data_IF_090270893140
#
_entry.id   IF_090270893140
#
_cell.length_a   1.000
_cell.length_b   1.000
_cell.length_c   1.000
_cell.angle_alpha   90.00
_cell.angle_beta   90.00
_cell.angle_gamma   90.00
#
_symmetry.space_group_name_H-M   'P 1'
#
loop_
_entity.id
_entity.type
_entity.pdbx_description
1 polymer ?
#
# COMPACT_ATOMS: atom_id res chain seq x y z
N UNK A 1 -11.33 -10.72 -4.74
CA UNK A 1 -10.07 -11.32 -3.78
C UNK A 1 -11.01 -12.38 -2.78
N UNK A 2 -11.03 -13.46 -2.19
CA UNK A 2 -11.94 -13.64 -1.13
C UNK A 2 -11.28 -14.10 -0.46
N UNK A 3 -11.32 -13.75 1.32
CA UNK A 3 -10.72 -14.30 2.24
C UNK A 3 -11.25 -15.89 2.29
N UNK A 4 -10.66 -16.63 3.17
CA UNK A 4 -10.82 -17.61 3.49
C UNK A 4 -12.01 -18.63 3.84
N UNK A 5 -12.75 -17.57 4.10
CA UNK A 5 -14.17 -17.70 4.69
C UNK A 5 -15.38 -17.49 3.66
N UNK A 6 -14.82 -16.76 2.12
CA UNK A 6 -15.58 -16.61 1.01
C UNK A 6 -16.05 -15.34 1.19
N UNK A 7 -15.78 -14.12 1.94
CA UNK A 7 -16.01 -13.15 2.16
C UNK A 7 -15.03 -12.37 0.98
N UNK A 8 -15.55 -11.25 0.13
CA UNK A 8 -15.01 -10.17 -0.40
C UNK A 8 -13.62 -9.79 0.43
N UNK A 9 -12.13 -9.94 0.39
CA UNK A 9 -11.09 -9.76 0.91
C UNK A 9 -11.27 -7.72 1.25
N UNK A 10 -11.17 -8.00 -0.30
CA UNK A 10 -11.11 -5.94 -0.28
C UNK A 10 -10.91 -6.33 -2.17
N UNK A 11 -10.34 -5.24 -2.76
CA UNK A 11 -10.33 -4.91 -4.13
C UNK A 11 -8.58 -4.30 -4.23
N UNK A 12 -7.92 -4.41 -4.77
CA UNK A 12 -6.31 -3.86 -5.34
C UNK A 12 -6.33 -2.95 -6.70
N UNK A 13 -6.18 -1.84 -6.36
CA UNK A 13 -6.03 -1.32 -7.53
C UNK A 13 -5.41 -1.57 -8.99
N UNK A 14 -4.21 -1.82 -8.33
CA UNK A 14 -3.25 -2.49 -9.37
C UNK A 14 -2.74 -3.83 -8.96
N UNK A 15 -2.62 -4.90 -9.72
CA UNK A 15 -1.73 -6.01 -9.30
C UNK A 15 -1.26 -6.97 -10.63
N UNK A 16 0.37 -7.23 -10.30
CA UNK A 16 1.28 -7.44 -11.63
C UNK A 16 1.57 -8.84 -10.97
N UNK A 17 2.23 -9.34 -11.49
CA UNK A 17 2.98 -10.72 -11.40
C UNK A 17 4.36 -10.43 -10.39
N UNK A 18 4.30 -9.46 -9.64
CA UNK A 18 5.32 -9.32 -8.20
C UNK A 18 4.66 -7.71 -7.70
N UNK A 19 4.10 -6.93 -7.78
CA UNK A 19 3.83 -6.22 -6.90
C UNK A 19 2.36 -6.15 -6.99
N UNK A 20 1.64 -5.46 -5.66
CA UNK A 20 0.40 -4.95 -5.59
C UNK A 20 0.75 -3.19 -5.53
N UNK A 21 0.01 -2.77 -6.17
CA UNK A 21 0.26 -1.05 -5.90
C UNK A 21 -1.35 -0.90 -5.80
N UNK A 22 -1.40 -0.26 -4.52
CA UNK A 22 -2.47 0.68 -3.85
C UNK A 22 -2.39 1.95 -4.38
N UNK A 23 -3.52 2.96 -4.97
CA UNK A 23 -2.92 4.28 -5.77
C UNK A 23 -3.87 5.41 -5.13
N UNK A 24 -3.08 6.53 -4.65
CA UNK A 24 -3.77 7.86 -3.93
C UNK A 24 -3.39 8.81 -4.75
N UNK A 25 -4.79 9.66 -5.34
CA UNK A 25 -4.61 10.90 -6.07
C UNK A 25 -3.40 11.75 -4.58
N UNK A 26 -3.59 11.56 -3.25
CA UNK A 26 -2.34 12.33 -2.39
C UNK A 26 -2.79 11.99 -0.87
N UNK A 27 -1.49 12.88 0.04
CA UNK A 27 -1.34 11.81 1.09
C UNK A 27 -2.94 11.47 1.96
N UNK A 28 -3.82 12.47 1.89
CA UNK A 28 -5.15 13.02 2.49
C UNK A 28 -5.89 12.09 2.27
N UNK A 29 -6.01 11.40 0.74
CA UNK A 29 -6.41 10.24 0.45
C UNK A 29 -6.05 8.85 1.10
N UNK A 30 -5.28 8.87 1.79
CA UNK A 30 -4.51 7.71 3.11
C UNK A 30 -5.07 8.18 3.82
N UNK A 31 -6.22 7.38 4.17
CA UNK A 31 -7.35 7.67 5.53
C UNK A 31 -6.92 6.46 5.92
N UNK A 32 -6.91 5.19 5.76
CA UNK A 32 -7.00 3.76 6.89
C UNK A 32 -5.06 3.65 6.55
N UNK A 33 -5.03 3.49 7.90
CA UNK A 33 -3.18 2.89 7.60
C UNK A 33 -3.49 1.48 8.19
N UNK A 34 -3.94 0.75 8.68
CA UNK A 34 -4.25 -0.44 9.22
C UNK A 34 -5.06 -1.33 8.07
N UNK A 35 -5.21 -0.65 6.82
CA UNK A 35 -5.68 -1.52 5.89
C UNK A 35 -4.64 -1.99 5.06
N UNK A 36 -3.28 -1.81 5.19
CA UNK A 36 -2.10 -2.13 4.70
C UNK A 36 -1.35 -3.16 5.36
N UNK A 37 -2.20 -3.44 6.86
CA UNK A 37 -1.81 -5.01 7.63
C UNK A 37 -2.62 -5.89 6.66
N UNK A 38 -3.73 -5.83 5.81
CA UNK A 38 -4.36 -6.76 5.11
C UNK A 38 -3.30 -7.14 3.97
N UNK A 39 -1.93 -6.39 3.69
CA UNK A 39 -1.29 -6.68 2.81
C UNK A 39 0.05 -7.65 3.17
N UNK A 40 0.63 -7.24 4.03
CA UNK A 40 1.46 -7.51 4.25
C UNK A 40 1.49 -8.19 5.86
N UNK A 41 0.60 -8.27 6.98
CA UNK A 41 0.29 -8.88 7.82
C UNK A 41 -0.24 -10.47 7.72
N UNK A 42 1.14 -11.39 7.59
CA UNK A 42 -0.11 -12.89 7.16
C UNK A 42 -0.89 -13.66 8.73
N UNK A 43 -0.23 -12.68 9.99
CA UNK A 43 -1.04 -13.16 10.77
C UNK A 43 -2.40 -12.45 11.03
N UNK A 44 -2.62 -11.39 10.01
CA UNK A 44 -4.12 -10.45 10.25
C UNK A 44 -5.08 -11.44 9.44
N UNK A 45 -6.81 -11.44 10.53
CA UNK A 45 -7.65 -12.39 9.97
C UNK A 45 -8.19 -11.83 8.56
N UNK A 46 -7.81 -10.53 8.14
CA UNK A 46 -8.01 -10.06 6.94
C UNK A 46 -7.34 -9.92 5.85
N UNK A 47 -5.95 -10.89 6.33
CA UNK A 47 -4.73 -11.11 4.95
C UNK A 47 -4.64 -11.82 3.83
N UNK A 48 -4.65 -11.02 2.88
CA UNK A 48 -5.16 -11.68 1.33
C UNK A 48 -3.78 -11.69 0.39
N UNK A 49 -2.41 -11.20 0.62
CA UNK A 49 -1.10 -11.00 -0.10
C UNK A 49 -0.56 -12.86 -0.07
N UNK A 50 -1.71 -13.45 -1.10
CA UNK A 50 -1.02 -14.76 -0.30
C UNK A 50 0.11 -15.38 -1.32
N UNK A 51 0.68 -14.38 -2.03
CA UNK A 51 1.69 -14.59 -3.28
C UNK A 51 2.67 -14.13 -2.35
N UNK A 52 2.99 -13.03 -1.78
CA UNK A 52 3.92 -12.43 -1.03
C UNK A 52 4.68 -11.13 -2.12
N UNK A 53 3.62 -11.04 -2.32
CA UNK A 53 4.26 -9.63 -3.68
C UNK A 53 4.29 -8.34 -2.90
N UNK A 54 5.40 -7.69 -3.50
CA UNK A 54 5.37 -6.91 -3.14
C UNK A 54 4.59 -5.94 -2.99
N UNK A 55 4.75 -4.74 -1.80
CA UNK A 55 3.23 -3.46 -1.42
C UNK A 55 4.32 -2.55 -1.81
N UNK A 56 3.19 -1.73 -2.72
CA UNK A 56 3.71 -0.05 -3.00
C UNK A 56 2.62 0.67 -2.75
N UNK A 57 2.43 1.97 -1.79
CA UNK A 57 1.69 2.77 -2.40
C UNK A 57 2.23 3.47 -3.15
N UNK A 58 1.55 4.16 -4.40
CA UNK A 58 1.95 4.67 -5.01
C UNK A 58 0.59 6.25 -4.68
N UNK A 59 1.58 7.42 -4.29
CA UNK A 59 0.96 8.59 -4.09
C UNK A 59 1.18 9.76 -5.40
N UNK A 60 -0.32 9.82 -6.43
CA UNK A 60 0.05 10.86 -7.12
C UNK A 60 0.38 11.79 -7.27
N UNK A 61 0.61 12.19 -6.13
CA UNK A 61 1.21 13.75 -5.48
C UNK A 61 2.68 14.06 -4.75
N UNK A 62 3.43 15.23 -5.11
CA UNK A 62 4.58 15.54 -4.50
C UNK A 62 4.66 15.27 -3.23
N UNK A 63 5.38 14.61 -2.41
CA UNK A 63 5.06 14.64 -0.61
C UNK A 63 5.90 16.04 -0.23
N UNK A 64 5.94 16.91 -0.72
CA UNK A 64 6.26 18.03 -0.24
C UNK A 64 5.72 19.34 1.13
N UNK A 65 6.44 19.65 2.29
CA UNK A 65 5.98 20.11 2.85
C UNK A 65 4.93 19.52 4.04
N UNK A 66 5.35 18.51 3.82
CA UNK A 66 4.49 17.19 5.00
C UNK A 66 4.26 18.27 6.54
N UNK A 67 3.30 18.29 6.88
CA UNK A 67 2.97 18.42 8.72
C UNK A 67 3.45 17.11 9.19
N UNK A 68 3.75 17.01 10.55
CA UNK A 68 4.04 16.05 11.43
C UNK A 68 3.19 14.53 11.37
N UNK A 69 2.15 15.04 11.51
CA UNK A 69 1.37 13.93 11.64
C UNK A 69 1.55 13.29 10.42
N UNK A 70 1.45 14.07 8.93
CA UNK A 70 1.64 13.21 7.68
C UNK A 70 3.32 12.60 7.36
N UNK A 71 4.11 12.98 7.89
CA UNK A 71 5.38 12.58 8.20
C UNK A 71 5.52 11.05 9.33
N UNK A 72 4.63 10.88 10.50
CA UNK A 72 4.52 10.16 11.25
C UNK A 72 3.38 9.26 10.29
N UNK A 73 2.20 9.46 9.78
CA UNK A 73 1.75 8.50 8.80
C UNK A 73 2.74 7.56 7.91
N UNK A 74 3.62 8.33 7.18
CA UNK A 74 4.37 7.57 6.32
C UNK A 74 5.60 6.69 6.59
N UNK A 75 5.99 7.11 7.88
CA UNK A 75 6.98 6.34 8.89
C UNK A 75 6.06 4.92 9.17
N UNK A 76 4.94 4.69 9.67
CA UNK A 76 4.10 3.91 10.13
C UNK A 76 4.15 2.82 8.57
N UNK A 77 3.43 3.65 7.91
CA UNK A 77 3.41 2.34 6.18
C UNK A 77 4.62 2.28 6.23
N UNK A 78 5.79 2.82 6.16
CA UNK A 78 7.07 2.27 5.74
C UNK A 78 7.38 1.30 6.85
N UNK A 79 7.50 1.40 7.99
CA UNK A 79 7.35 0.31 8.69
C UNK A 79 6.84 -0.99 9.17
N UNK A 80 6.01 -0.99 8.13
CA UNK A 80 5.00 -2.52 8.08
C UNK A 80 5.57 -3.01 6.71
N UNK A 81 6.61 -2.50 5.67
CA UNK A 81 7.45 -3.16 4.82
C UNK A 81 6.73 -2.41 3.34
N UNK A 82 5.80 -1.64 3.15
CA UNK A 82 5.26 -0.73 2.44
C UNK A 82 5.69 0.06 1.65
N UNK A 83 6.68 -0.05 0.34
CA UNK A 83 7.42 0.79 -0.42
C UNK A 83 6.30 1.94 -0.85
N UNK A 84 6.83 3.02 -0.36
CA UNK A 84 5.85 4.52 -0.95
C UNK A 84 6.47 5.55 -1.66
N UNK A 85 6.61 5.30 -3.02
CA UNK A 85 6.42 6.68 -4.05
C UNK A 85 5.52 7.58 -5.12
N UNK A 86 5.93 8.72 -5.41
CA UNK A 86 5.42 9.77 -5.25
C UNK A 86 5.17 10.32 -6.54
N UNK A 87 5.86 9.52 -7.81
CA UNK A 87 5.72 9.65 -9.08
C UNK A 87 6.32 8.56 -9.88
N UNK A 88 5.72 8.73 -11.43
CA UNK A 88 5.71 7.53 -12.60
C UNK A 88 7.30 6.96 -12.09
N UNK A 89 7.75 7.92 -12.15
CA UNK A 89 9.39 7.85 -12.37
C UNK A 89 10.22 6.72 -11.13
N UNK A 90 9.92 7.06 -10.14
CA UNK A 90 9.80 6.42 -8.79
C UNK A 90 9.26 5.44 -9.24
N UNK A 91 8.01 5.11 -9.21
CA UNK A 91 7.37 3.77 -9.51
C UNK A 91 8.17 3.49 -10.42
N UNK A 92 8.13 3.50 -11.57
CA UNK A 92 9.11 2.52 -12.56
C UNK A 92 10.61 1.85 -11.90
N UNK A 93 11.03 2.79 -11.21
CA UNK A 93 12.36 2.49 -10.44
C UNK A 93 12.40 1.30 -9.85
N UNK A 94 11.17 0.73 -9.00
CA UNK A 94 10.83 -0.37 -7.73
C UNK A 94 9.76 -1.33 -8.13
N UNK A 95 9.29 -0.82 -9.69
CA UNK A 95 8.91 -1.92 -10.44
C UNK A 95 9.81 -3.43 -11.03
N UNK A 96 9.42 -4.97 -10.62
CA UNK A 96 10.52 -5.61 -11.80
C UNK A 96 9.91 -5.92 -12.82
#
# INVERSE_FOLDING_TARGET
MQRADGNPAGDFDVVTKDEIIEVKKSLKAVTNVEQFDKYVNVNHDGYFNHNQKKVILYIDKPLTNLHQNDLIKLEIIKSKGVTIVNSIDELKEVLK
#
